data_IF_088665597793
#
_entry.id   IF_088665597793
#
_cell.length_a   1.000
_cell.length_b   1.000
_cell.length_c   1.000
_cell.angle_alpha   90.00
_cell.angle_beta   90.00
_cell.angle_gamma   90.00
#
_symmetry.space_group_name_H-M   'P 1'
#
loop_
_entity.id
_entity.type
_entity.pdbx_description
1 polymer ?
#
# COMPACT_ATOMS: atom_id res chain seq x y z
N UNK A 1 13.62 3.73 -11.59
CA UNK A 1 12.44 3.74 -10.61
C UNK A 1 13.37 3.07 -9.36
N UNK A 2 13.30 3.09 -8.11
CA UNK A 2 12.25 3.70 -7.31
C UNK A 2 12.22 5.45 -7.56
N UNK A 3 12.93 6.06 -8.08
CA UNK A 3 13.27 7.11 -7.75
C UNK A 3 12.26 8.57 -8.72
N UNK A 4 11.97 7.29 -9.91
CA UNK A 4 11.16 8.41 -10.74
C UNK A 4 10.03 8.38 -10.14
N UNK A 5 8.95 6.60 -9.24
CA UNK A 5 7.94 6.73 -8.44
C UNK A 5 8.26 8.64 -7.50
N UNK A 6 8.69 8.43 -6.97
CA UNK A 6 9.63 9.43 -5.64
C UNK A 6 9.47 10.44 -6.58
N UNK A 7 9.98 11.09 -7.09
CA UNK A 7 10.10 12.43 -7.91
C UNK A 7 8.63 12.76 -8.26
N UNK A 8 7.35 11.81 -9.05
CA UNK A 8 5.98 11.63 -9.74
C UNK A 8 5.10 11.94 -8.46
N UNK A 9 5.36 11.20 -7.27
CA UNK A 9 4.60 11.56 -5.95
C UNK A 9 4.55 12.24 -4.72
N UNK A 10 6.15 12.99 -4.94
CA UNK A 10 6.49 13.97 -3.70
C UNK A 10 6.77 13.28 -2.95
N UNK A 11 7.03 11.96 -2.60
CA UNK A 11 7.53 11.39 -1.30
C UNK A 11 8.38 10.17 -1.43
N UNK A 12 8.67 9.92 -0.43
CA UNK A 12 9.99 8.61 0.13
C UNK A 12 9.43 7.46 0.68
N UNK A 13 9.61 6.41 -0.10
CA UNK A 13 9.40 5.39 0.27
C UNK A 13 9.48 4.93 1.55
N UNK A 14 8.88 4.14 2.32
CA UNK A 14 9.89 3.09 3.72
C UNK A 14 10.41 2.23 3.58
N UNK A 15 9.84 1.51 2.01
CA UNK A 15 10.81 0.33 1.66
C UNK A 15 10.66 0.28 -0.01
N UNK A 16 11.74 0.32 -0.83
CA UNK A 16 11.72 0.18 -2.10
C UNK A 16 13.20 -1.10 -2.86
N UNK A 17 12.49 -1.61 -3.69
CA UNK A 17 13.44 -2.63 -4.31
C UNK A 17 13.51 -2.08 -6.17
N UNK A 18 14.79 -2.28 -6.36
CA UNK A 18 14.90 -2.41 -7.62
C UNK A 18 14.94 -3.96 -8.45
N UNK A 19 13.76 -3.96 -9.82
CA UNK A 19 14.37 -5.06 -10.61
C UNK A 19 15.85 -5.43 -10.94
N UNK A 20 16.08 -6.82 -10.59
CA UNK A 20 17.31 -7.59 -10.63
C UNK A 20 18.15 -7.18 -8.98
N UNK A 21 17.53 -6.77 -8.05
CA UNK A 21 18.27 -6.34 -7.17
C UNK A 21 18.70 -7.60 -6.12
N UNK A 22 19.61 -8.05 -5.83
CA UNK A 22 19.87 -9.06 -5.28
C UNK A 22 19.03 -8.68 -3.53
N UNK A 23 18.42 -9.77 -3.17
CA UNK A 23 17.68 -10.12 -2.10
C UNK A 23 17.96 -11.05 -1.28
N UNK A 24 18.88 -10.61 0.01
CA UNK A 24 19.52 -11.81 0.76
C UNK A 24 18.52 -12.05 1.87
N UNK A 25 18.07 -13.48 1.95
CA UNK A 25 16.91 -13.72 2.93
C UNK A 25 17.73 -14.43 4.23
N UNK A 26 16.82 -14.60 5.60
CA UNK A 26 17.42 -14.78 6.59
C UNK A 26 18.01 -15.91 6.69
N UNK A 27 18.07 -17.03 5.45
CA UNK A 27 18.53 -18.49 5.65
C UNK A 27 19.44 -18.72 4.62
N UNK A 28 20.05 -17.10 4.28
CA UNK A 28 21.81 -17.12 3.88
C UNK A 28 21.06 -17.61 1.88
N UNK A 29 19.73 -17.59 1.38
CA UNK A 29 19.12 -18.00 -0.07
C UNK A 29 19.07 -16.20 -0.49
N UNK A 30 19.72 -16.38 -1.42
CA UNK A 30 20.07 -15.26 -2.57
C UNK A 30 18.84 -15.47 -3.42
N UNK A 31 17.92 -13.98 -3.40
CA UNK A 31 16.50 -14.11 -4.15
C UNK A 31 16.54 -12.59 -5.23
N UNK A 32 17.13 -13.08 -6.59
CA UNK A 32 16.58 -11.81 -7.32
C UNK A 32 15.29 -11.44 -7.93
N UNK A 33 15.43 -9.77 -7.44
CA UNK A 33 13.81 -9.37 -7.46
C UNK A 33 13.32 -9.52 -8.74
N UNK A 34 12.30 -10.11 -8.81
CA UNK A 34 11.79 -9.99 -10.21
C UNK A 34 11.07 -8.92 -11.10
N UNK A 35 10.21 -8.12 -10.08
CA UNK A 35 9.94 -6.75 -10.20
C UNK A 35 10.64 -5.78 -9.27
N UNK A 36 10.57 -4.59 -9.34
CA UNK A 36 10.92 -3.38 -8.57
C UNK A 36 9.57 -2.89 -7.92
N UNK A 37 9.40 -2.20 -6.56
CA UNK A 37 8.54 -2.03 -5.97
C UNK A 37 8.90 -0.69 -5.31
N UNK A 38 8.26 0.10 -4.73
CA UNK A 38 7.97 1.11 -4.23
C UNK A 38 6.60 1.32 -3.08
N UNK A 39 6.82 1.49 -1.67
CA UNK A 39 5.96 1.08 -1.15
C UNK A 39 6.40 1.95 0.75
N UNK A 40 5.26 2.51 1.15
CA UNK A 40 4.76 2.77 2.09
C UNK A 40 3.71 1.81 2.96
N UNK A 41 4.27 2.61 4.55
CA UNK A 41 3.73 1.32 5.23
C UNK A 41 2.86 3.14 6.23
N UNK A 42 1.85 2.85 6.85
CA UNK A 42 1.45 3.65 7.86
C UNK A 42 1.86 3.25 9.32
N UNK A 43 1.41 4.21 10.33
CA UNK A 43 1.87 3.91 12.01
C UNK A 43 0.73 2.67 11.75
N UNK A 44 1.24 1.72 12.60
CA UNK A 44 0.11 0.87 13.67
C UNK A 44 -0.69 1.36 14.72
N UNK A 45 -1.98 1.07 14.18
CA UNK A 45 -3.20 1.64 15.05
C UNK A 45 -4.57 0.51 15.91
N UNK A 46 -4.66 0.80 17.10
CA UNK A 46 -5.15 0.20 18.21
C UNK A 46 -6.16 1.05 19.02
N UNK A 47 -7.60 0.94 18.70
CA UNK A 47 -8.29 -0.45 17.88
C UNK A 47 -8.03 0.16 16.08
N UNK A 48 -8.40 -0.81 15.40
CA UNK A 48 -8.08 -0.96 13.71
C UNK A 48 -8.80 0.23 13.50
N UNK A 49 -8.33 0.78 12.46
CA UNK A 49 -8.28 2.36 12.00
C UNK A 49 -8.03 1.99 10.53
N UNK A 50 -8.71 1.63 9.40
CA UNK A 50 -7.93 1.51 8.39
C UNK A 50 -8.39 2.92 7.45
N UNK A 51 -9.08 3.03 7.60
CA UNK A 51 -9.53 4.59 7.10
C UNK A 51 -8.58 5.04 7.00
N UNK A 52 -7.93 5.77 8.61
CA UNK A 52 -7.07 6.65 8.91
C UNK A 52 -5.74 6.31 8.68
N UNK A 53 -5.86 4.99 8.54
CA UNK A 53 -4.37 4.53 7.96
C UNK A 53 -3.98 5.07 6.33
N UNK A 54 -5.10 4.46 5.48
CA UNK A 54 -5.32 5.19 4.46
C UNK A 54 -5.44 6.68 3.70
N UNK A 55 -5.87 7.50 4.72
CA UNK A 55 -5.50 9.07 4.91
C UNK A 55 -4.08 9.17 4.85
N UNK A 56 -3.59 8.35 6.33
CA UNK A 56 -2.55 9.37 6.55
C UNK A 56 -1.62 8.70 5.23
N UNK A 57 -1.14 7.47 4.52
CA UNK A 57 -0.49 7.42 3.75
C UNK A 57 -0.54 8.06 2.60
N UNK A 58 -2.26 8.58 1.70
CA UNK A 58 -2.67 9.23 0.89
C UNK A 58 -2.16 11.00 0.95
N UNK A 59 -2.00 11.21 2.37
CA UNK A 59 -1.67 12.64 2.90
C UNK A 59 -0.17 12.70 2.33
N UNK A 60 0.78 12.05 2.78
CA UNK A 60 2.36 12.29 2.48
C UNK A 60 2.70 12.08 0.53
N UNK A 61 1.75 12.02 -0.09
CA UNK A 61 1.61 12.19 -1.23
C UNK A 61 1.02 13.14 -2.28
N UNK A 62 1.21 12.88 -3.67
CA UNK A 62 1.03 14.32 -4.12
C UNK A 62 -0.88 13.68 -4.41
N UNK A 63 -1.69 15.09 -4.51
CA UNK A 63 -2.91 15.10 -4.28
C UNK A 63 -3.22 15.38 -6.60
N UNK A 64 -2.01 15.54 -7.42
CA UNK A 64 -2.82 15.78 -8.56
C UNK A 64 -3.16 14.37 -9.12
N UNK A 65 -4.64 14.05 -9.50
CA UNK A 65 -4.98 12.47 -9.65
C UNK A 65 -4.17 12.83 -11.78
N UNK A 66 -3.87 13.73 -12.46
CA UNK A 66 -3.44 13.46 -13.47
C UNK A 66 -1.82 12.49 -13.33
N UNK A 67 -1.14 12.75 -12.58
CA UNK A 67 -0.27 11.90 -11.95
C UNK A 67 -0.44 10.08 -11.23
N UNK A 68 -1.59 10.36 -10.70
CA UNK A 68 -2.30 9.19 -10.60
C UNK A 68 -2.55 8.20 -11.36
N UNK A 69 -3.03 9.06 -12.48
CA UNK A 69 -3.40 8.42 -13.92
C UNK A 69 -2.39 8.00 -14.72
N UNK A 70 -1.28 8.58 -14.71
CA UNK A 70 -0.51 8.37 -15.57
C UNK A 70 0.48 6.75 -14.84
N UNK A 71 0.85 7.51 -13.19
CA UNK A 71 1.31 5.97 -12.68
C UNK A 71 -0.09 4.42 -12.67
N UNK A 72 -0.88 4.46 -12.49
CA UNK A 72 -2.01 3.54 -13.06
C UNK A 72 -2.42 2.87 -14.10
N UNK A 73 -1.87 3.76 -15.91
CA UNK A 73 -1.83 3.21 -16.72
C UNK A 73 -0.17 2.49 -17.02
N UNK A 74 0.63 2.59 -16.43
CA UNK A 74 2.17 2.11 -15.92
C UNK A 74 2.39 1.24 -15.31
N UNK A 75 2.22 1.13 -13.95
CA UNK A 75 2.32 0.64 -12.72
C UNK A 75 1.25 -0.49 -12.21
N UNK A 76 1.09 -0.98 -11.48
CA UNK A 76 0.10 -1.35 -10.45
C UNK A 76 -0.07 -0.83 -8.72
N UNK A 77 -0.65 0.28 -8.74
CA UNK A 77 -0.93 0.76 -7.60
C UNK A 77 -1.95 -0.18 -6.78
N UNK A 78 -1.42 -0.73 -5.44
CA UNK A 78 -2.46 -1.62 -4.83
C UNK A 78 -2.23 -0.89 -2.87
N UNK A 79 -2.72 -0.98 -1.91
CA UNK A 79 -2.96 -1.20 -0.99
C UNK A 79 -3.06 -2.22 -0.38
N UNK A 80 -2.50 -2.91 0.62
CA UNK A 80 -2.52 -4.16 1.21
C UNK A 80 -2.31 -3.96 2.60
N UNK A 81 -3.80 -4.34 3.19
CA UNK A 81 -3.79 -4.78 4.61
C UNK A 81 -4.18 -5.89 5.23
N UNK A 82 -3.96 -6.31 6.56
CA UNK A 82 -4.26 -7.47 7.18
C UNK A 82 -5.29 -7.10 8.17
N UNK A 83 -6.47 -7.35 8.67
CA UNK A 83 -7.42 -7.00 9.33
C UNK A 83 -7.85 -8.35 10.11
N UNK A 84 -7.78 -7.77 11.56
CA UNK A 84 -7.70 -9.00 12.59
C UNK A 84 -8.90 -8.34 13.13
N UNK A 85 -10.10 -9.55 12.15
CA UNK A 85 -11.51 -9.35 13.34
C UNK A 85 -11.51 -9.18 14.89
N UNK A 86 -12.34 -8.58 15.90
CA UNK A 86 -12.82 -9.09 17.11
C UNK A 86 -13.10 -9.92 17.26
N UNK A 87 -14.56 -10.71 16.27
CA UNK A 87 -15.21 -11.63 16.39
C UNK A 87 -15.90 -12.19 15.12
N UNK A 88 -16.34 -13.37 15.26
CA UNK A 88 -17.02 -13.82 14.13
C UNK A 88 -18.14 -13.29 13.37
N UNK A 89 -18.79 -12.21 13.57
CA UNK A 89 -19.67 -10.81 12.83
C UNK A 89 -19.51 -9.72 13.51
N UNK A 90 -17.94 -9.78 13.05
CA UNK A 90 -17.28 -8.01 13.25
C UNK A 90 -16.92 -7.58 11.42
N UNK A 91 -16.73 -6.48 11.77
CA UNK A 91 -16.98 -5.75 10.69
C UNK A 91 -16.44 -4.40 10.38
N UNK A 92 -15.49 -3.94 9.41
CA UNK A 92 -14.88 -2.64 9.07
C UNK A 92 -15.93 -2.02 7.94
N UNK A 93 -15.96 -0.58 8.16
CA UNK A 93 -16.68 0.07 7.06
C UNK A 93 -15.50 1.19 6.80
N UNK A 94 -15.43 0.99 5.61
CA UNK A 94 -14.86 2.26 4.40
C UNK A 94 -15.76 3.30 3.96
N UNK A 95 -15.68 4.26 4.41
CA UNK A 95 -16.51 5.53 4.05
C UNK A 95 -16.72 6.00 2.29
N UNK A 96 -17.74 6.10 1.81
CA UNK A 96 -17.55 6.49 0.17
C UNK A 96 -16.80 7.08 -0.04
N UNK A 97 -16.00 7.86 1.05
CA UNK A 97 -14.71 9.19 0.53
C UNK A 97 -13.70 8.61 0.37
N UNK A 98 -13.44 7.39 1.69
CA UNK A 98 -12.39 6.79 0.99
C UNK A 98 -11.90 5.82 0.22
N UNK A 99 -13.09 5.52 -0.37
CA UNK A 99 -13.28 4.24 -1.74
C UNK A 99 -13.11 5.08 -2.80
N UNK A 100 -13.28 6.13 -3.18
CA UNK A 100 -13.49 7.55 -4.16
C UNK A 100 -11.66 7.70 -3.95
N UNK A 101 -11.39 8.33 -2.68
CA UNK A 101 -9.74 8.83 -2.90
C UNK A 101 -9.23 7.53 -3.26
N UNK A 102 -8.96 5.99 -3.17
CA UNK A 102 -8.46 4.92 -3.89
C UNK A 102 -8.95 4.85 -5.23
N UNK A 103 -9.93 4.95 -5.39
CA UNK A 103 -10.44 4.66 -7.17
C UNK A 103 -10.25 5.93 -7.88
N UNK A 104 -10.18 6.89 -7.80
CA UNK A 104 -9.82 8.27 -8.07
C UNK A 104 -8.33 8.10 -8.26
N UNK A 105 -7.12 7.00 -7.65
CA UNK A 105 -6.02 6.91 -7.84
C UNK A 105 -5.84 5.40 -9.01
N UNK A 106 -7.05 4.89 -8.96
CA UNK A 106 -6.42 3.64 -9.85
C UNK A 106 -5.67 2.73 -8.36
N UNK A 107 -6.05 3.15 -7.29
CA UNK A 107 -5.28 1.76 -6.53
C UNK A 107 -6.70 1.12 -6.23
N UNK A 108 -6.21 -0.56 -6.13
CA UNK A 108 -6.82 -1.41 -5.56
C UNK A 108 -6.79 -1.90 -3.98
N UNK A 109 -7.37 -2.09 -3.29
CA UNK A 109 -7.24 -2.47 -2.16
C UNK A 109 -7.37 -4.50 -1.74
N UNK A 110 -6.70 -4.51 -1.77
CA UNK A 110 -6.51 -6.24 -1.17
C UNK A 110 -6.58 -6.33 0.52
N UNK A 111 -7.05 -7.08 0.75
CA UNK A 111 -7.62 -7.54 1.81
C UNK A 111 -6.86 -9.12 2.47
N UNK A 112 -5.91 -9.17 3.73
CA UNK A 112 -6.42 -10.53 4.28
C UNK A 112 -7.31 -10.43 5.05
N UNK A 113 -8.25 -11.25 5.49
CA UNK A 113 -9.22 -11.00 7.19
C UNK A 113 -8.74 -12.49 7.67
N UNK A 114 -8.45 -12.28 8.88
CA UNK A 114 -8.34 -13.01 10.03
C UNK A 114 -9.27 -13.29 10.85
N UNK A 115 -9.82 -14.46 11.17
CA UNK A 115 -10.73 -15.05 12.37
C UNK A 115 -9.74 -14.69 13.36
N UNK A 116 -10.27 -13.99 14.27
CA UNK A 116 -9.82 -13.41 15.93
C UNK A 116 -9.17 -15.12 16.42
N UNK A 117 -9.97 -16.37 16.47
CA UNK A 117 -9.51 -17.68 16.73
C UNK A 117 -8.58 -18.54 16.32
N UNK A 118 -8.07 -17.96 14.95
CA UNK A 118 -6.75 -18.70 13.99
C UNK A 118 -5.77 -18.25 13.56
#
# INVERSE_FOLDING_TARGET
MPDEISALLLGSPTASRHKGQELKLKNGTVRIAKTGSWRLTSTQREPEDLEAQIFEILNQLTQDLTVWEYLSNRYQPDLFCGIFMAGRNDGLALSAKALLALGQRGISLDLDIYDPTR
#
